data_IF_327008123380
#
_entry.id   IF_327008123380
#
_cell.length_a   1.000
_cell.length_b   1.000
_cell.length_c   1.000
_cell.angle_alpha   90.00
_cell.angle_beta   90.00
_cell.angle_gamma   90.00
#
_symmetry.space_group_name_H-M   'P 1'
#
loop_
_entity.id
_entity.type
_entity.pdbx_description
1 polymer ?
#
# COMPACT_ATOMS: atom_id res chain seq x y z
N UNK A 1 45.20 6.50 -22.83
CA UNK A 1 44.22 7.50 -22.23
C UNK A 1 42.76 6.76 -23.05
N UNK A 2 43.21 5.17 -23.38
CA UNK A 2 41.89 4.06 -23.95
C UNK A 2 41.41 3.44 -23.15
N UNK A 3 41.76 2.88 -21.90
CA UNK A 3 40.94 1.98 -21.18
C UNK A 3 40.69 2.53 -20.24
N UNK A 4 40.34 3.78 -19.46
CA UNK A 4 39.40 4.45 -18.91
C UNK A 4 38.21 4.79 -20.00
N UNK A 5 38.13 4.66 -20.51
CA UNK A 5 36.93 4.87 -21.55
C UNK A 5 36.09 3.55 -21.99
N UNK A 6 36.63 2.35 -21.75
CA UNK A 6 36.47 1.27 -21.79
C UNK A 6 35.71 0.64 -20.92
N UNK A 7 36.09 0.79 -19.37
CA UNK A 7 35.31 0.33 -18.26
C UNK A 7 33.98 1.37 -18.05
N UNK A 8 34.27 2.66 -18.55
CA UNK A 8 32.92 3.62 -18.34
C UNK A 8 31.91 2.51 -19.19
N UNK A 9 32.09 2.52 -20.12
CA UNK A 9 31.06 1.79 -20.95
C UNK A 9 30.30 0.13 -20.41
N UNK A 10 31.76 -0.70 -20.11
CA UNK A 10 31.38 -1.75 -19.24
C UNK A 10 30.52 -1.63 -18.00
N UNK A 11 30.79 -0.72 -17.04
CA UNK A 11 29.83 -0.58 -16.28
C UNK A 11 28.24 0.12 -16.49
N UNK A 12 28.13 0.79 -18.45
CA UNK A 12 26.94 1.21 -18.68
C UNK A 12 26.46 0.22 -18.77
N UNK A 13 27.05 -1.27 -19.48
CA UNK A 13 26.59 -2.37 -20.15
C UNK A 13 26.00 -2.94 -18.93
N UNK A 14 26.34 -3.21 -17.81
CA UNK A 14 26.56 -3.87 -16.43
C UNK A 14 24.84 -3.43 -16.09
N UNK A 15 24.64 -2.55 -16.08
CA UNK A 15 23.80 -1.80 -15.69
C UNK A 15 22.08 -1.54 -17.16
N UNK A 16 22.56 -2.80 -17.89
CA UNK A 16 21.88 -3.29 -18.79
C UNK A 16 21.07 -4.56 -18.85
N UNK A 17 19.92 -4.13 -18.15
CA UNK A 17 18.33 -4.99 -17.67
C UNK A 17 18.75 -6.22 -16.42
N UNK A 18 18.47 -5.48 -15.35
CA UNK A 18 17.88 -6.75 -14.56
C UNK A 18 16.81 -7.37 -15.26
N UNK A 19 16.61 -8.28 -15.04
CA UNK A 19 15.64 -9.17 -15.46
C UNK A 19 14.37 -8.47 -14.68
N UNK A 20 13.15 -8.27 -15.60
CA UNK A 20 11.93 -7.41 -15.25
C UNK A 20 11.23 -8.09 -13.92
N UNK A 21 11.00 -9.54 -13.73
CA UNK A 21 10.46 -10.03 -12.73
C UNK A 21 11.35 -9.67 -11.31
N UNK A 22 12.54 -9.47 -10.98
CA UNK A 22 13.53 -8.97 -10.48
C UNK A 22 13.46 -7.38 -10.41
N UNK A 23 13.25 -7.19 -10.94
CA UNK A 23 12.60 -5.34 -10.83
C UNK A 23 11.35 -4.99 -10.17
N UNK A 24 10.53 -5.87 -10.99
CA UNK A 24 9.21 -5.65 -10.25
C UNK A 24 9.21 -6.36 -8.57
N UNK A 25 9.87 -7.06 -8.30
CA UNK A 25 9.82 -7.78 -7.02
C UNK A 25 10.81 -6.80 -6.19
N UNK A 26 11.38 -6.08 -6.91
CA UNK A 26 12.17 -5.36 -5.66
C UNK A 26 11.46 -4.11 -5.60
N UNK A 27 10.47 -3.66 -6.87
CA UNK A 27 9.96 -2.51 -6.59
C UNK A 27 7.94 -2.79 -5.44
N UNK A 28 7.80 -3.55 -5.88
CA UNK A 28 7.01 -4.32 -5.05
C UNK A 28 7.26 -4.53 -3.21
N UNK A 29 8.31 -4.39 -2.95
CA UNK A 29 8.80 -4.36 -1.39
C UNK A 29 8.55 -2.99 -1.06
N UNK A 30 8.81 -1.89 -1.89
CA UNK A 30 8.78 -0.06 -1.81
C UNK A 30 7.46 0.13 -1.85
N UNK A 31 7.33 1.06 -0.53
CA UNK A 31 6.37 2.31 -0.44
C UNK A 31 6.14 2.52 -1.58
N UNK A 32 5.08 3.32 -1.63
CA UNK A 32 4.55 4.16 -3.42
C UNK A 32 5.36 5.15 -2.86
N UNK A 33 6.33 6.06 -2.08
CA UNK A 33 7.29 7.22 -2.04
C UNK A 33 8.46 6.94 -2.53
N UNK A 34 9.01 5.54 -2.50
CA UNK A 34 10.35 5.46 -2.26
C UNK A 34 10.21 4.81 -4.26
N UNK A 35 9.06 4.30 -4.36
CA UNK A 35 9.05 4.26 -6.08
C UNK A 35 9.43 5.12 -6.55
N UNK A 36 9.12 6.23 -6.04
CA UNK A 36 9.34 7.83 -6.66
C UNK A 36 10.95 8.09 -7.20
N UNK A 37 11.57 7.65 -5.87
CA UNK A 37 12.99 7.99 -5.73
C UNK A 37 13.75 7.57 -6.77
N UNK A 38 13.58 5.58 -6.67
CA UNK A 38 14.05 4.60 -7.52
C UNK A 38 13.74 5.38 -8.68
N UNK A 39 12.70 5.56 -9.48
CA UNK A 39 12.30 5.83 -10.41
C UNK A 39 13.47 7.11 -11.07
N UNK A 40 13.91 7.89 -9.66
CA UNK A 40 15.10 9.37 -10.02
C UNK A 40 16.52 8.91 -9.89
N UNK A 41 16.54 7.39 -10.32
CA UNK A 41 18.44 6.62 -10.22
C UNK A 41 18.59 6.30 -11.16
N UNK A 42 17.94 6.15 -12.62
CA UNK A 42 18.53 5.99 -13.98
C UNK A 42 17.09 5.45 -14.65
N UNK A 43 17.48 5.46 -15.77
CA UNK A 43 16.85 5.80 -16.88
C UNK A 43 16.00 4.47 -16.85
N UNK A 44 16.33 3.37 -16.71
CA UNK A 44 16.00 1.97 -16.36
C UNK A 44 14.44 1.97 -15.37
N UNK A 45 15.03 2.43 -13.89
CA UNK A 45 13.94 2.55 -13.15
C UNK A 45 13.00 3.50 -13.57
N UNK A 46 13.43 4.71 -14.01
CA UNK A 46 12.30 5.70 -14.44
C UNK A 46 11.11 4.97 -15.36
N UNK A 47 12.01 4.70 -16.66
CA UNK A 47 10.98 4.15 -17.27
C UNK A 47 10.02 2.46 -16.49
N UNK A 48 10.69 1.69 -15.93
CA UNK A 48 10.05 0.88 -15.19
C UNK A 48 8.99 1.37 -14.08
N UNK A 49 9.35 2.75 -13.01
CA UNK A 49 8.66 2.79 -12.37
C UNK A 49 6.95 3.64 -13.19
N UNK A 50 7.18 4.05 -14.38
CA UNK A 50 6.11 4.34 -15.21
C UNK A 50 5.09 3.71 -15.90
N UNK A 51 5.75 1.98 -15.69
CA UNK A 51 4.83 1.15 -16.10
C UNK A 51 3.45 0.84 -16.00
N UNK A 52 3.04 0.47 -17.17
CA UNK A 52 1.62 -0.11 -15.96
C UNK A 52 1.61 -1.17 -15.68
N UNK A 53 2.46 -2.24 -16.29
CA UNK A 53 2.45 -3.98 -15.32
C UNK A 53 2.81 -3.72 -14.21
N UNK A 54 4.04 -2.50 -13.28
CA UNK A 54 4.37 -2.51 -12.15
C UNK A 54 3.24 -2.05 -10.98
N UNK A 55 2.46 -1.26 -12.12
CA UNK A 55 1.05 -0.54 -11.17
C UNK A 55 -0.38 -1.47 -10.59
N UNK A 56 -0.06 -2.37 -12.40
CA UNK A 56 -1.27 -3.22 -11.89
C UNK A 56 -0.72 -4.20 -10.68
N UNK A 57 0.50 -4.77 -10.86
CA UNK A 57 1.18 -5.78 -9.76
C UNK A 57 0.59 -5.63 -8.38
N UNK A 58 1.23 -3.89 -8.27
CA UNK A 58 0.71 -3.31 -6.66
C UNK A 58 -0.68 -3.13 -6.76
N UNK A 59 -1.44 -2.53 -7.55
CA UNK A 59 -2.75 -2.86 -7.15
C UNK A 59 -3.57 -4.16 -6.61
N UNK A 60 -3.28 -4.84 -7.61
CA UNK A 60 -3.63 -6.42 -7.14
C UNK A 60 -3.30 -7.42 -5.64
N UNK A 61 -2.14 -6.83 -5.47
CA UNK A 61 -0.85 -7.17 -4.25
C UNK A 61 -1.57 -6.53 -3.22
N UNK A 62 -1.96 -4.98 -3.33
CA UNK A 62 -2.81 -4.39 -2.09
C UNK A 62 -4.26 -4.18 -1.93
N UNK A 63 -5.27 -4.59 -3.12
CA UNK A 63 -6.06 -5.23 -2.89
C UNK A 63 -6.64 -5.94 -3.87
N UNK A 64 -6.48 -7.58 -3.21
CA UNK A 64 -6.39 -8.85 -4.23
C UNK A 64 -8.49 -9.14 -3.87
N UNK A 65 -9.47 -8.35 -3.48
CA UNK A 65 -10.49 -8.71 -3.58
C UNK A 65 -11.11 -7.81 -4.40
N UNK A 66 -10.27 -7.02 -5.05
CA UNK A 66 -11.17 -6.44 -6.57
C UNK A 66 -11.22 -7.62 -7.49
N UNK A 67 -12.52 -7.87 -7.73
CA UNK A 67 -12.54 -8.46 -9.00
C UNK A 67 -12.24 -7.62 -10.10
N UNK A 68 -11.10 -7.82 -10.56
CA UNK A 68 -10.58 -7.21 -11.68
C UNK A 68 -11.13 -7.88 -13.27
N UNK A 69 -12.26 -8.74 -13.05
CA UNK A 69 -12.84 -9.43 -14.25
C UNK A 69 -12.82 -8.26 -15.43
N UNK A 70 -12.11 -8.46 -16.50
CA UNK A 70 -12.05 -8.03 -17.78
C UNK A 70 -13.61 -7.40 -18.19
N UNK A 71 -14.23 -6.21 -17.80
CA UNK A 71 -14.79 -5.65 -18.80
C UNK A 71 -14.09 -5.50 -19.88
N UNK A 72 -13.61 -5.97 -20.76
CA UNK A 72 -12.96 -6.35 -22.60
C UNK A 72 -14.10 -7.31 -23.28
N UNK A 73 -15.77 -6.99 -22.58
CA UNK A 73 -16.61 -7.38 -24.05
C UNK A 73 -17.36 -6.14 -24.53
N UNK A 74 -16.73 -5.50 -24.75
CA UNK A 74 -17.23 -4.58 -26.20
C UNK A 74 -15.91 -4.67 -27.01
N UNK A 75 -16.45 -5.53 -28.38
CA UNK A 75 -15.62 -5.57 -29.60
C UNK A 75 -16.02 -4.19 -30.04
N UNK A 76 -14.81 -3.51 -30.21
CA UNK A 76 -14.84 -2.74 -31.43
C UNK A 76 -13.06 -2.56 -31.90
N UNK A 77 -12.82 -2.83 -33.06
CA UNK A 77 -11.25 -3.12 -33.06
C UNK A 77 -10.09 -1.61 -33.05
N UNK A 78 -9.39 -1.92 -32.69
CA UNK A 78 -8.05 -0.86 -32.52
C UNK A 78 -7.16 -0.84 -31.34
N UNK A 79 -5.99 -1.31 -31.54
CA UNK A 79 -4.79 -1.04 -30.52
C UNK A 79 -4.80 -1.12 -29.58
N UNK A 80 -3.65 -1.95 -28.76
CA UNK A 80 -3.24 -1.91 -27.42
C UNK A 80 -3.37 -1.21 -26.42
N UNK A 81 -4.74 -0.98 -25.97
CA UNK A 81 -5.16 0.07 -25.29
C UNK A 81 -5.67 -0.19 -23.92
N UNK A 82 -5.91 -1.40 -23.54
CA UNK A 82 -6.41 -1.97 -22.25
C UNK A 82 -5.63 -1.82 -20.76
N UNK A 83 -4.22 -1.71 -21.12
CA UNK A 83 -3.24 -1.42 -20.13
C UNK A 83 -2.93 -0.01 -19.66
N UNK A 84 -3.40 0.89 -20.37
CA UNK A 84 -3.12 2.01 -19.63
C UNK A 84 -3.53 2.29 -18.87
N UNK A 85 -3.03 3.15 -17.68
CA UNK A 85 -3.72 4.19 -16.53
C UNK A 85 -3.69 2.92 -15.42
N UNK A 86 -2.74 2.02 -15.17
CA UNK A 86 -3.21 1.51 -13.67
C UNK A 86 -2.63 2.20 -12.40
N UNK A 87 -1.46 2.45 -12.92
CA UNK A 87 -1.11 4.27 -11.95
C UNK A 87 -2.59 5.48 -11.85
N UNK A 88 -2.90 5.43 -12.49
CA UNK A 88 -3.81 7.01 -11.89
C UNK A 88 -5.15 6.23 -11.39
N UNK A 89 -5.21 4.85 -11.37
CA UNK A 89 -6.62 3.98 -10.46
C UNK A 89 -5.76 3.39 -9.53
N UNK A 90 -4.64 3.41 -9.34
CA UNK A 90 -3.85 3.23 -8.10
C UNK A 90 -4.25 4.22 -7.05
N UNK A 91 -3.86 5.34 -8.22
CA UNK A 91 -3.06 6.46 -7.02
C UNK A 91 -5.03 7.40 -6.73
N UNK A 92 -6.35 7.16 -7.44
CA UNK A 92 -7.25 7.27 -7.34
C UNK A 92 -7.96 6.40 -6.03
N UNK A 93 -7.87 5.26 -6.72
CA UNK A 93 -8.29 4.10 -5.10
C UNK A 93 -7.58 4.31 -4.24
N UNK A 94 -6.20 4.57 -3.84
CA UNK A 94 -5.47 5.09 -2.57
C UNK A 94 -6.01 6.26 -2.02
N UNK A 95 -6.49 7.12 -2.74
CA UNK A 95 -6.78 8.64 -2.27
C UNK A 95 -8.44 8.23 -1.62
N UNK A 96 -9.11 7.46 -2.16
CA UNK A 96 -10.46 6.84 -1.78
C UNK A 96 -9.97 6.13 -0.38
N UNK A 97 -9.31 5.18 -0.14
CA UNK A 97 -9.40 4.62 0.91
C UNK A 97 -8.48 5.49 2.04
N UNK A 98 -7.76 6.44 1.70
CA UNK A 98 -7.32 7.21 2.49
C UNK A 98 -8.56 8.17 3.47
N UNK A 99 -9.63 9.12 2.21
CA UNK A 99 -10.39 9.70 2.73
C UNK A 99 -11.78 8.74 3.41
N UNK A 100 -11.30 7.07 3.24
CA UNK A 100 -12.46 6.60 4.37
C UNK A 100 -11.75 6.30 5.65
N UNK A 101 -10.69 5.96 5.34
CA UNK A 101 -9.74 6.24 7.00
C UNK A 101 -9.61 6.99 8.13
N UNK A 102 -9.68 8.66 7.09
CA UNK A 102 -10.37 9.71 7.64
C UNK A 102 -11.24 10.10 8.19
N UNK A 103 -12.36 9.70 7.67
CA UNK A 103 -13.52 9.37 8.24
C UNK A 103 -13.74 8.50 9.54
N UNK A 104 -13.12 7.45 9.85
CA UNK A 104 -13.24 7.03 10.98
C UNK A 104 -12.46 7.80 12.60
N UNK A 105 -11.15 8.45 11.71
CA UNK A 105 -9.93 9.03 12.32
C UNK A 105 -11.11 9.87 12.95
N UNK A 106 -11.59 10.81 12.47
CA UNK A 106 -12.91 12.24 12.81
C UNK A 106 -13.79 11.85 13.89
N UNK A 107 -14.53 10.16 13.32
CA UNK A 107 -15.28 9.79 14.32
C UNK A 107 -14.77 9.82 15.11
N UNK A 108 -13.66 8.74 15.76
CA UNK A 108 -12.89 8.64 16.90
C UNK A 108 -12.67 10.08 18.01
N UNK A 109 -12.38 10.55 17.20
CA UNK A 109 -11.55 11.76 17.69
C UNK A 109 -12.44 12.69 18.49
N UNK A 110 -13.97 13.01 17.51
CA UNK A 110 -15.31 13.54 18.18
C UNK A 110 -16.10 12.91 19.19
N UNK A 111 -15.72 11.48 19.65
CA UNK A 111 -16.22 10.87 20.21
C UNK A 111 -15.09 10.57 21.74
N UNK A 112 -14.05 11.61 21.65
CA UNK A 112 -13.05 11.30 22.46
C UNK A 112 -13.66 12.59 23.68
N UNK A 113 -13.62 11.51 24.93
CA UNK A 113 -14.04 12.29 26.06
C UNK A 113 -12.50 11.96 27.13
N UNK A 114 -12.02 12.84 27.28
CA UNK A 114 -10.64 13.10 28.14
C UNK A 114 -9.46 11.59 28.01
N UNK A 115 -9.33 11.91 26.87
CA UNK A 115 -8.62 10.27 26.18
C UNK A 115 -9.22 9.38 26.14
N UNK A 116 -10.48 9.07 26.59
CA UNK A 116 -11.22 7.83 26.69
C UNK A 116 -12.54 7.67 25.84
N UNK A 117 -12.61 6.52 25.37
CA UNK A 117 -13.58 6.38 24.51
C UNK A 117 -14.46 5.29 24.35
N UNK A 118 -15.91 6.15 24.79
CA UNK A 118 -17.00 4.77 25.08
C UNK A 118 -17.12 3.36 23.84
N UNK A 119 -17.43 2.28 24.70
CA UNK A 119 -17.63 0.66 23.91
C UNK A 119 -18.20 0.83 23.00
N UNK A 120 -19.63 1.73 22.68
CA UNK A 120 -20.53 1.92 21.58
C UNK A 120 -19.59 2.73 21.06
N UNK A 121 -19.14 3.69 20.66
CA UNK A 121 -18.46 4.21 20.13
C UNK A 121 -16.96 3.55 19.44
N UNK A 122 -16.50 2.94 20.00
CA UNK A 122 -15.76 2.04 19.81
C UNK A 122 -15.78 0.97 18.78
N UNK A 123 -17.38 0.57 19.29
CA UNK A 123 -17.59 -0.71 18.46
C UNK A 123 -18.26 0.10 16.39
N UNK A 124 -18.72 1.42 16.77
CA UNK A 124 -19.36 2.36 15.81
C UNK A 124 -18.09 2.56 14.81
N UNK A 125 -16.79 2.27 15.42
CA UNK A 125 -15.55 2.82 14.42
C UNK A 125 -15.40 1.33 14.25
N UNK A 126 -15.31 0.31 14.33
CA UNK A 126 -15.07 -1.15 13.64
C UNK A 126 -16.17 -1.19 12.71
N UNK A 127 -17.21 -0.99 13.05
CA UNK A 127 -18.39 -1.42 11.95
C UNK A 127 -18.06 -0.62 10.60
N UNK A 128 -17.76 0.91 11.09
CA UNK A 128 -17.16 1.78 9.98
C UNK A 128 -16.11 1.38 8.91
N UNK A 129 -15.06 0.89 9.60
CA UNK A 129 -13.77 0.02 9.29
C UNK A 129 -14.44 -1.01 8.17
N UNK A 130 -15.30 -1.73 8.62
CA UNK A 130 -16.00 -2.87 8.08
C UNK A 130 -17.13 -2.32 6.35
N UNK A 131 -17.42 -1.68 7.15
CA UNK A 131 -18.53 -0.98 6.16
C UNK A 131 -17.57 -0.28 4.84
N UNK A 132 -16.63 0.39 4.99
CA UNK A 132 -15.86 1.04 4.29
C UNK A 132 -15.34 -0.04 3.33
N UNK A 133 -14.72 -1.23 3.90
CA UNK A 133 -14.19 -1.96 3.12
C UNK A 133 -12.60 -1.69 2.97
N UNK A 134 -11.98 -1.60 4.28
CA UNK A 134 -11.11 -1.27 4.36
C UNK A 134 -9.72 -2.51 4.12
N UNK A 135 -8.88 -2.89 3.96
CA UNK A 135 -8.18 -3.69 3.46
C UNK A 135 -6.82 -3.52 4.85
N UNK A 136 -6.12 -4.71 4.88
CA UNK A 136 -5.16 -4.78 5.85
C UNK A 136 -4.24 -3.76 5.52
N UNK A 137 -3.66 -3.43 4.42
CA UNK A 137 -2.59 -2.80 3.84
C UNK A 137 -3.37 -1.09 4.45
N UNK A 138 -4.61 -1.07 4.05
CA UNK A 138 -5.10 0.41 4.01
C UNK A 138 -4.84 0.88 5.62
N UNK A 139 -5.74 -0.39 6.60
CA UNK A 139 -5.70 0.29 7.60
C UNK A 139 -3.95 0.12 8.32
N UNK A 140 -2.83 -1.05 7.94
CA UNK A 140 -1.76 -0.64 8.03
C UNK A 140 -1.51 1.16 8.22
N UNK A 141 -1.45 1.26 6.61
CA UNK A 141 -1.22 2.41 5.92
C UNK A 141 -1.48 3.67 7.00
N UNK A 142 -2.83 4.03 7.23
CA UNK A 142 -3.61 5.06 7.64
C UNK A 142 -3.91 4.79 9.02
N UNK A 143 -3.91 3.70 9.60
CA UNK A 143 -4.66 3.53 10.96
C UNK A 143 -3.55 3.58 12.10
N UNK A 144 -2.61 2.58 11.38
CA UNK A 144 -1.10 2.26 12.33
C UNK A 144 0.32 3.31 12.43
N UNK A 145 -0.24 4.37 12.27
CA UNK A 145 0.98 5.86 12.52
C UNK A 145 1.38 6.07 13.89
N UNK A 146 2.81 6.17 14.16
CA UNK A 146 3.05 7.16 15.59
C UNK A 146 2.20 8.11 16.01
N UNK A 147 2.12 9.02 14.61
CA UNK A 147 1.18 10.14 15.32
C UNK A 147 -0.30 10.16 15.20
N UNK A 148 -0.91 9.06 15.02
CA UNK A 148 -1.91 8.76 15.58
C UNK A 148 -2.77 8.26 16.90
N UNK A 149 -4.24 9.02 17.37
CA UNK A 149 -3.97 8.29 18.86
C UNK A 149 -4.40 6.43 19.03
N UNK A 150 -3.65 6.18 20.31
CA UNK A 150 -3.62 4.85 20.53
C UNK A 150 -4.77 4.15 20.45
N UNK A 151 -6.17 4.69 20.61
CA UNK A 151 -6.92 3.96 20.27
C UNK A 151 -7.38 3.67 18.83
N UNK A 152 -6.85 4.55 17.80
CA UNK A 152 -7.46 3.91 16.43
C UNK A 152 -6.29 3.28 16.41
N UNK A 153 -5.11 2.86 16.65
CA UNK A 153 -4.54 1.70 16.51
C UNK A 153 -5.00 0.31 17.05
N UNK A 154 -6.23 0.59 18.05
CA UNK A 154 -6.53 -0.57 18.94
C UNK A 154 -7.61 -1.24 17.89
N UNK A 155 -8.27 0.77 17.42
CA UNK A 155 -9.89 -0.33 16.31
C UNK A 155 -9.60 -0.56 15.23
N UNK A 156 -8.06 -0.03 14.62
CA UNK A 156 -7.75 -0.68 13.82
C UNK A 156 -6.73 -2.11 13.55
N UNK A 157 -6.37 -2.76 15.24
CA UNK A 157 -6.12 -4.08 15.74
C UNK A 157 -7.55 -4.75 15.23
N UNK A 158 -8.22 -4.68 16.22
CA UNK A 158 -9.56 -5.52 16.42
C UNK A 158 -10.51 -5.77 15.02
N UNK A 159 -10.00 -4.82 14.56
CA UNK A 159 -11.14 -4.65 12.57
C UNK A 159 -10.33 -5.71 12.08
N UNK A 160 -8.95 -5.59 12.04
CA UNK A 160 -7.74 -7.09 11.35
C UNK A 160 -8.43 -7.83 12.08
N UNK A 161 -8.04 -8.61 13.36
CA UNK A 161 -8.08 -9.64 14.19
C UNK A 161 -10.13 -10.46 13.68
N UNK A 162 -10.74 -9.23 13.97
CA UNK A 162 -12.17 -9.94 13.43
C UNK A 162 -12.76 -9.88 12.32
N UNK A 163 -13.01 -9.40 11.40
CA UNK A 163 -13.10 -8.62 10.40
C UNK A 163 -12.57 -8.69 8.61
N UNK A 164 -11.23 -8.49 8.99
CA UNK A 164 -10.43 -9.02 8.14
C UNK A 164 -10.44 -10.80 8.16
N UNK A 165 -10.32 -11.48 7.39
CA UNK A 165 -10.30 -12.92 7.76
C UNK A 165 -8.90 -13.27 7.32
N UNK A 166 -7.70 -12.71 8.28
CA UNK A 166 -6.38 -12.97 7.88
C UNK A 166 -6.33 -14.66 7.75
N UNK A 167 -5.64 -15.09 6.79
CA UNK A 167 -5.60 -16.27 6.24
C UNK A 167 -4.26 -17.08 7.02
N UNK A 168 -4.62 -17.64 8.11
CA UNK A 168 -3.32 -18.54 9.05
C UNK A 168 -1.97 -17.24 9.62
N UNK A 169 -2.37 -16.31 9.77
CA UNK A 169 -0.81 -16.19 10.12
C UNK A 169 -0.79 -14.81 10.98
N UNK A 170 -2.03 -14.28 10.90
CA UNK A 170 -2.91 -13.42 12.21
C UNK A 170 -1.82 -13.06 13.54
N UNK A 171 -1.79 -13.92 13.84
CA UNK A 171 -1.21 -13.47 15.80
C UNK A 171 0.24 -13.20 15.81
N UNK A 172 1.11 -13.89 15.14
CA UNK A 172 2.53 -14.26 15.08
C UNK A 172 3.65 -12.85 14.23
N UNK A 173 2.63 -12.50 13.45
CA UNK A 173 3.11 -11.03 12.51
C UNK A 173 2.97 -9.39 13.18
N UNK A 174 1.48 -10.06 13.97
CA UNK A 174 1.23 -8.46 14.61
C UNK A 174 1.38 -8.33 16.16
N UNK A 175 1.74 -9.74 16.42
CA UNK A 175 2.65 -9.23 17.93
C UNK A 175 3.72 -8.80 17.88
N UNK A 176 4.21 -9.11 16.94
CA UNK A 176 5.71 -8.79 16.60
C UNK A 176 5.91 -7.17 16.43
N UNK A 177 5.27 -6.48 15.05
CA UNK A 177 4.87 -5.05 14.74
C UNK A 177 4.26 -4.05 16.21
N UNK A 178 2.98 -4.97 16.82
CA UNK A 178 2.93 -4.23 18.03
C UNK A 178 3.79 -4.06 19.73
N UNK A 179 4.48 -5.31 19.43
CA UNK A 179 5.78 -5.09 20.30
C UNK A 179 6.73 -4.18 20.08
N UNK A 180 7.03 -3.31 18.52
CA UNK A 180 7.89 -2.81 18.22
C UNK A 180 6.96 -0.62 18.43
N UNK A 181 5.84 -1.08 18.19
CA UNK A 181 5.06 0.02 18.38
C UNK A 181 4.86 0.69 19.83
N UNK A 182 4.68 -0.52 20.48
CA UNK A 182 4.56 -0.17 22.19
C UNK A 182 5.85 -0.07 23.00
N UNK A 183 6.88 -0.81 22.99
CA UNK A 183 8.16 -0.89 23.13
C UNK A 183 8.71 0.60 23.01
N UNK A 184 8.25 1.63 22.17
CA UNK A 184 8.72 3.04 22.22
C UNK A 184 8.47 3.58 23.21
N UNK A 185 7.22 3.44 24.12
CA UNK A 185 6.68 4.49 25.47
C UNK A 185 7.22 2.99 26.72
N UNK A 186 8.11 3.29 26.74
CA UNK A 186 8.94 3.27 28.69
C UNK A 186 8.39 4.26 29.11
N UNK A 187 7.08 3.77 30.22
CA UNK A 187 7.30 4.55 31.57
C UNK A 187 8.38 4.61 32.10
#
# INVERSE_FOLDING_TARGET
MGETRREMKQSESLQASLPEDIALKIASFLPVGDLCALGSCSRFWREFCGSDVLWESLTRQRWPSLNFSTESSSVDHGDSSSLEGWRDFYVKRHTEMAERAMSVVQHVEQCLFSDSLEIRDYLKAIELLNSMRLGFKDVEMFLFRAEVNVLLNLVGLHYCMHWLEVPGRGPKIMSKRLRRLVGTYSW
#
